data_IF_285983933405
#
_entry.id   IF_285983933405
#
_cell.length_a   1.000
_cell.length_b   1.000
_cell.length_c   1.000
_cell.angle_alpha   90.00
_cell.angle_beta   90.00
_cell.angle_gamma   90.00
#
_symmetry.space_group_name_H-M   'P 1'
#
loop_
_entity.id
_entity.type
_entity.pdbx_description
1 polymer ?
#
# COMPACT_ATOMS: atom_id res chain seq x y z
N UNK A 1 -14.95 70.60 13.74
CA UNK A 1 -16.00 70.06 13.71
C UNK A 1 -15.82 68.68 12.91
N UNK A 2 -16.18 67.60 14.15
CA UNK A 2 -16.17 66.31 13.57
C UNK A 2 -17.75 66.04 13.48
N UNK A 3 -17.71 65.43 11.97
CA UNK A 3 -18.65 65.17 11.00
C UNK A 3 -19.40 64.27 11.51
N UNK A 4 -20.76 63.93 12.10
CA UNK A 4 -21.76 63.48 12.76
C UNK A 4 -21.54 62.00 11.91
N UNK A 5 -20.79 60.79 11.79
CA UNK A 5 -21.16 59.26 10.91
C UNK A 5 -22.73 59.05 11.50
N UNK A 6 -23.56 58.83 10.83
CA UNK A 6 -24.74 57.76 11.47
C UNK A 6 -24.55 56.18 10.34
N UNK A 7 -24.20 55.16 11.25
CA UNK A 7 -23.61 54.58 10.97
C UNK A 7 -24.91 53.48 11.55
N UNK A 8 -25.19 52.45 10.33
CA UNK A 8 -26.59 51.33 10.87
C UNK A 8 -25.66 50.49 11.54
N UNK A 9 -26.90 50.57 12.88
CA UNK A 9 -26.44 49.46 13.78
C UNK A 9 -26.83 48.00 13.26
N UNK A 10 -26.76 46.86 13.70
CA UNK A 10 -27.08 45.34 13.48
C UNK A 10 -28.19 45.09 14.74
N UNK A 11 -29.13 44.16 13.66
CA UNK A 11 -30.23 43.86 14.84
C UNK A 11 -29.59 42.39 15.15
N UNK A 12 -30.60 42.28 16.73
CA UNK A 12 -29.92 40.58 17.13
C UNK A 12 -30.20 39.56 15.96
N UNK A 13 -31.06 39.71 15.51
CA UNK A 13 -31.47 38.75 14.40
C UNK A 13 -30.41 38.48 13.41
N UNK A 14 -30.01 39.63 13.27
CA UNK A 14 -28.78 39.77 12.04
C UNK A 14 -27.64 38.75 12.61
N UNK A 15 -27.36 38.99 13.88
CA UNK A 15 -26.66 38.56 14.44
C UNK A 15 -26.20 37.21 15.20
N UNK A 16 -27.73 36.89 15.21
CA UNK A 16 -28.18 35.23 15.58
C UNK A 16 -27.93 34.40 13.83
N UNK A 17 -28.67 34.94 13.09
CA UNK A 17 -28.40 34.70 11.86
C UNK A 17 -26.78 34.26 11.45
N UNK A 18 -25.99 35.33 11.70
CA UNK A 18 -24.74 35.46 11.23
C UNK A 18 -23.75 34.12 12.46
N UNK A 19 -24.36 34.07 13.65
CA UNK A 19 -23.61 33.03 14.58
C UNK A 19 -24.16 31.66 13.90
N UNK A 20 -25.15 31.13 13.65
CA UNK A 20 -25.51 29.82 12.72
C UNK A 20 -24.96 29.62 12.14
N UNK A 21 -24.87 30.48 11.02
CA UNK A 21 -24.26 30.35 10.00
C UNK A 21 -22.94 30.05 10.27
N UNK A 22 -22.34 31.13 10.63
CA UNK A 22 -20.80 30.84 11.30
C UNK A 22 -20.59 29.41 11.96
N UNK A 23 -20.96 29.24 13.00
CA UNK A 23 -20.96 28.18 13.53
C UNK A 23 -21.38 26.99 13.07
N UNK A 24 -22.33 26.66 11.86
CA UNK A 24 -22.63 25.85 11.51
C UNK A 24 -21.87 25.16 9.92
N UNK A 25 -20.92 26.47 9.94
CA UNK A 25 -19.80 26.22 8.38
C UNK A 25 -18.76 26.00 9.41
N UNK A 26 -18.36 26.10 10.04
CA UNK A 26 -17.10 25.47 10.75
C UNK A 26 -17.33 23.95 11.31
N UNK A 27 -18.59 23.77 11.79
CA UNK A 27 -19.33 21.84 11.97
C UNK A 27 -18.71 21.69 10.91
N UNK A 28 -19.35 21.80 9.84
CA UNK A 28 -19.11 21.31 8.25
C UNK A 28 -17.98 21.05 7.87
N UNK A 29 -17.10 22.00 8.24
CA UNK A 29 -15.75 22.31 7.80
C UNK A 29 -14.82 21.49 8.76
N UNK A 30 -15.03 20.69 9.75
CA UNK A 30 -14.70 19.69 11.16
C UNK A 30 -15.16 18.34 10.70
N UNK A 31 -16.39 18.30 10.15
CA UNK A 31 -17.01 17.24 10.16
C UNK A 31 -16.02 16.53 8.53
N UNK A 32 -16.18 17.31 7.83
CA UNK A 32 -15.00 16.76 6.27
C UNK A 32 -13.76 16.60 7.03
N UNK A 33 -13.09 17.24 7.60
CA UNK A 33 -11.41 16.99 7.76
C UNK A 33 -11.48 15.96 8.67
N UNK A 34 -12.29 15.26 9.65
CA UNK A 34 -12.47 14.20 10.27
C UNK A 34 -12.55 13.19 9.18
N UNK A 35 -13.55 12.83 8.11
CA UNK A 35 -13.82 11.95 7.56
C UNK A 35 -12.79 11.80 6.45
N UNK A 36 -12.11 12.87 5.84
CA UNK A 36 -10.69 12.61 5.17
C UNK A 36 -9.48 12.13 5.97
N UNK A 37 -9.10 12.46 7.75
CA UNK A 37 -8.28 11.45 8.42
C UNK A 37 -8.88 10.19 8.40
N UNK A 38 -9.92 9.88 8.32
CA UNK A 38 -10.42 8.66 8.62
C UNK A 38 -10.38 7.93 7.85
N UNK A 39 -10.72 8.21 6.26
CA UNK A 39 -10.15 7.79 5.27
C UNK A 39 -8.78 7.43 5.19
N UNK A 40 -7.73 8.53 4.44
CA UNK A 40 -6.60 8.15 4.66
C UNK A 40 -5.83 7.36 6.26
N UNK A 41 -6.34 7.17 6.90
CA UNK A 41 -5.78 6.15 8.03
C UNK A 41 -6.42 4.59 7.71
N UNK A 42 -7.68 4.91 6.88
CA UNK A 42 -8.58 3.14 6.42
C UNK A 42 -7.49 2.76 5.60
N UNK A 43 -7.05 3.49 4.31
CA UNK A 43 -6.39 3.17 3.01
C UNK A 43 -5.41 2.92 3.71
N UNK A 44 -4.38 3.62 4.43
CA UNK A 44 -3.18 3.31 4.92
C UNK A 44 -3.01 1.69 5.95
N UNK A 45 -4.17 1.39 6.56
CA UNK A 45 -3.90 0.62 7.45
C UNK A 45 -4.95 -1.24 6.21
N UNK A 46 -5.50 -0.34 5.50
CA UNK A 46 -5.91 -1.38 4.31
C UNK A 46 -4.71 -1.90 2.97
N UNK A 47 -3.68 -0.85 3.10
CA UNK A 47 -2.32 -1.36 2.22
C UNK A 47 -1.54 -2.17 3.61
N UNK A 48 -1.00 -2.21 4.55
CA UNK A 48 -0.63 -2.82 5.60
C UNK A 48 -1.70 -4.21 5.84
N UNK A 49 -2.52 -4.36 5.59
CA UNK A 49 -3.38 -5.51 5.77
C UNK A 49 -3.19 -6.30 4.36
N UNK A 50 -3.48 -5.94 2.75
CA UNK A 50 -2.86 -6.45 1.74
C UNK A 50 -1.30 -7.10 1.77
N UNK A 51 -0.71 -6.02 2.74
CA UNK A 51 1.25 -6.73 2.53
C UNK A 51 1.26 -8.03 3.36
N UNK A 52 0.44 -7.63 4.40
CA UNK A 52 0.63 -8.92 5.51
C UNK A 52 0.00 -10.14 5.16
N UNK A 53 -1.28 -9.71 4.29
CA UNK A 53 -1.62 -11.18 3.58
C UNK A 53 -0.59 -11.89 2.43
N UNK A 54 -0.34 -10.92 1.69
CA UNK A 54 0.76 -11.25 0.44
C UNK A 54 2.25 -11.80 0.85
N UNK A 55 2.52 -11.12 2.15
CA UNK A 55 3.77 -11.86 2.98
C UNK A 55 3.29 -13.16 3.61
N UNK A 56 2.35 -13.43 3.86
CA UNK A 56 1.53 -14.61 4.54
C UNK A 56 1.63 -15.82 3.26
N UNK A 57 1.03 -15.74 2.36
CA UNK A 57 1.10 -16.21 0.94
C UNK A 57 2.24 -17.11 0.24
N UNK A 58 3.08 -15.57 0.71
CA UNK A 58 4.66 -15.89 0.07
C UNK A 58 5.27 -16.40 0.82
N UNK A 59 5.37 -16.48 2.40
CA UNK A 59 6.33 -17.46 3.03
C UNK A 59 5.51 -18.94 2.90
N UNK A 60 4.26 -18.96 2.69
CA UNK A 60 3.40 -20.28 2.65
C UNK A 60 4.39 -20.97 1.41
N UNK A 61 4.09 -20.08 0.25
CA UNK A 61 4.19 -20.41 -0.99
C UNK A 61 6.07 -20.98 -1.09
N UNK A 62 6.64 -20.39 -0.44
CA UNK A 62 8.26 -20.53 -0.29
C UNK A 62 8.68 -21.65 0.60
N UNK A 63 7.96 -22.17 1.73
CA UNK A 63 8.30 -23.00 2.60
C UNK A 63 7.08 -24.61 2.03
N UNK A 64 6.65 -24.55 1.16
CA UNK A 64 6.04 -25.25 0.27
C UNK A 64 6.76 -25.98 -0.80
N UNK A 65 7.87 -25.12 -0.99
CA UNK A 65 8.50 -25.39 -2.64
C UNK A 65 10.18 -25.60 -2.51
N UNK A 66 11.01 -26.24 -3.19
CA UNK A 66 12.48 -26.59 -3.03
C UNK A 66 12.79 -24.77 -3.26
N UNK A 67 13.74 -24.40 -2.79
CA UNK A 67 14.61 -22.74 -3.66
C UNK A 67 15.83 -24.17 -4.92
N UNK A 68 15.71 -23.17 -5.79
CA UNK A 68 16.16 -23.54 -7.10
C UNK A 68 17.38 -22.43 -6.78
N UNK A 69 16.96 -20.98 -7.46
CA UNK A 69 18.25 -19.84 -7.41
C UNK A 69 17.33 -18.94 -7.22
N UNK A 70 18.10 -17.68 -7.07
CA UNK A 70 18.13 -16.43 -7.90
C UNK A 70 18.33 -15.71 -8.67
N UNK A 71 17.87 -15.49 -9.97
CA UNK A 71 18.51 -15.03 -11.60
C UNK A 71 17.60 -14.22 -12.08
N UNK A 72 18.04 -12.80 -12.75
CA UNK A 72 16.74 -12.05 -13.39
C UNK A 72 15.94 -11.01 -12.82
N UNK A 73 16.70 -10.73 -11.37
CA UNK A 73 15.51 -10.56 -10.65
C UNK A 73 13.97 -11.47 -10.50
N UNK A 74 14.22 -12.82 -10.04
CA UNK A 74 13.02 -13.88 -10.08
C UNK A 74 14.03 -14.78 -9.04
N UNK A 75 12.90 -15.31 -8.44
CA UNK A 75 13.13 -16.38 -7.58
C UNK A 75 13.03 -17.81 -8.37
N UNK A 76 13.70 -18.66 -8.93
CA UNK A 76 13.13 -19.86 -8.84
C UNK A 76 12.90 -21.15 -8.00
N UNK A 77 12.24 -21.39 -7.75
CA UNK A 77 11.68 -22.46 -7.12
C UNK A 77 11.03 -24.20 -7.51
N UNK A 78 11.31 -24.65 -6.94
CA UNK A 78 10.66 -26.32 -7.40
C UNK A 78 9.37 -26.40 -6.42
N UNK A 79 8.00 -27.29 -7.34
CA UNK A 79 7.13 -27.21 -6.57
C UNK A 79 6.24 -28.07 -7.04
N UNK A 80 5.79 -29.47 -6.85
CA UNK A 80 4.63 -30.24 -7.22
C UNK A 80 5.34 -31.15 -8.42
N UNK A 81 7.23 -31.47 -8.51
CA UNK A 81 7.48 -31.34 -9.57
C UNK A 81 7.61 -30.28 -10.87
N UNK A 82 7.07 -28.98 -10.61
CA UNK A 82 7.24 -27.63 -11.66
C UNK A 82 8.42 -27.27 -11.43
N UNK A 83 8.73 -26.34 -12.07
CA UNK A 83 9.80 -25.72 -12.03
C UNK A 83 8.96 -24.08 -12.41
N UNK A 84 8.90 -23.50 -11.54
CA UNK A 84 8.16 -22.08 -11.43
C UNK A 84 8.96 -21.25 -11.01
N UNK A 85 8.67 -19.09 -11.17
CA UNK A 85 9.41 -18.53 -11.04
C UNK A 85 8.19 -17.33 -10.54
N UNK A 86 8.73 -16.88 -9.39
CA UNK A 86 7.68 -15.41 -8.60
C UNK A 86 9.03 -14.44 -9.07
N UNK A 87 8.38 -13.17 -9.48
CA UNK A 87 8.67 -12.15 -9.74
C UNK A 87 8.22 -10.70 -10.48
N UNK A 88 8.43 -9.81 -10.17
CA UNK A 88 7.22 -8.60 -11.14
C UNK A 88 7.59 -8.62 -12.45
N UNK A 89 6.03 -8.52 -12.83
CA UNK A 89 5.94 -8.67 -14.24
C UNK A 89 6.21 -7.58 -15.30
N UNK A 90 5.94 -7.04 -16.10
CA UNK A 90 6.21 -5.97 -17.15
C UNK A 90 4.91 -5.18 -16.62
N UNK A 91 4.18 -5.52 -16.09
CA UNK A 91 3.19 -4.54 -15.27
C UNK A 91 3.43 -4.40 -14.20
N UNK A 92 2.00 -3.64 -13.23
CA UNK A 92 2.16 -3.15 -11.94
C UNK A 92 1.96 -4.56 -10.61
N UNK A 93 2.37 -5.90 -11.05
CA UNK A 93 2.69 -7.06 -10.40
C UNK A 93 3.32 -7.84 -10.04
N UNK A 94 3.71 -8.36 -8.36
CA UNK A 94 4.33 -9.58 -8.14
C UNK A 94 3.58 -11.03 -8.63
N UNK A 95 4.09 -11.72 -9.43
CA UNK A 95 2.95 -13.11 -9.40
C UNK A 95 3.87 -14.38 -9.88
N UNK A 96 3.75 -15.25 -9.71
CA UNK A 96 3.92 -16.58 -10.06
C UNK A 96 3.89 -16.82 -11.73
N UNK A 97 4.52 -17.62 -11.87
CA UNK A 97 4.86 -18.22 -13.37
C UNK A 97 5.46 -19.54 -13.51
N UNK A 98 5.19 -19.90 -14.83
CA UNK A 98 6.30 -21.24 -14.68
C UNK A 98 7.82 -20.71 -15.36
N UNK A 99 8.39 -21.39 -15.29
CA UNK A 99 9.97 -21.62 -15.62
C UNK A 99 9.73 -20.16 -17.38
N UNK A 100 8.95 -20.83 -17.87
CA UNK A 100 8.58 -20.32 -19.57
C UNK A 100 7.94 -18.73 -19.29
N UNK A 101 7.59 -18.42 -18.30
CA UNK A 101 7.38 -17.23 -17.72
C UNK A 101 5.56 -17.34 -18.56
N UNK A 102 5.11 -18.82 -18.39
CA UNK A 102 3.34 -19.10 -18.52
C UNK A 102 2.64 -19.54 -17.62
N UNK A 103 1.43 -18.83 -17.41
CA UNK A 103 0.60 -19.83 -16.31
C UNK A 103 0.88 -18.07 -15.48
N UNK A 104 -0.32 -17.09 -15.30
CA UNK A 104 0.05 -16.00 -14.33
C UNK A 104 -0.85 -16.27 -12.67
N UNK A 105 -0.22 -16.03 -12.13
CA UNK A 105 -1.32 -16.08 -10.94
C UNK A 105 -0.70 -15.17 -10.21
N UNK A 106 -1.41 -13.60 -10.52
CA UNK A 106 -0.85 -12.41 -9.66
C UNK A 106 -0.62 -12.76 -8.46
N UNK A 107 -0.08 -12.45 -7.09
CA UNK A 107 -0.09 -12.25 -5.37
C UNK A 107 0.28 -10.99 -5.23
N UNK A 108 -0.03 -9.77 -5.58
CA UNK A 108 0.18 -8.33 -5.25
C UNK A 108 0.25 -7.62 -6.17
N UNK A 109 -0.42 -6.48 -6.10
CA UNK A 109 -0.49 -5.72 -7.15
C UNK A 109 0.12 -4.29 -6.88
N UNK A 110 -0.23 -3.15 -7.54
CA UNK A 110 0.23 -1.60 -7.26
C UNK A 110 1.61 -1.49 -7.04
N UNK A 111 2.73 -2.24 -7.34
CA UNK A 111 4.16 -2.35 -7.31
C UNK A 111 5.14 -1.48 -8.53
N UNK A 112 5.66 -0.57 -8.35
CA UNK A 112 6.26 0.35 -8.84
C UNK A 112 7.58 -0.48 -9.21
N UNK A 113 8.30 -1.04 -7.90
CA UNK A 113 9.60 -1.89 -8.39
C UNK A 113 9.47 -3.90 -7.26
N UNK A 114 9.86 -4.24 -8.23
CA UNK A 114 10.67 -5.02 -6.87
C UNK A 114 11.76 -5.79 -6.86
N UNK A 115 13.11 -5.58 -6.07
CA UNK A 115 14.22 -5.78 -6.11
C UNK A 115 14.35 -6.99 -5.53
N UNK A 116 15.26 -8.26 -5.90
CA UNK A 116 15.35 -9.89 -5.53
C UNK A 116 16.92 -9.92 -5.43
N UNK A 117 17.64 -10.15 -4.36
CA UNK A 117 18.52 -10.33 -4.16
C UNK A 117 18.97 -11.85 -2.95
N UNK A 118 19.99 -12.24 -3.37
CA UNK A 118 20.43 -13.61 -2.60
C UNK A 118 22.21 -13.04 -1.90
N UNK A 119 22.09 -13.15 -0.68
CA UNK A 119 23.23 -13.22 0.34
C UNK A 119 23.24 -14.38 0.94
N UNK A 120 24.20 -15.16 0.65
CA UNK A 120 24.41 -16.63 0.77
C UNK A 120 23.34 -17.49 0.78
N UNK A 121 22.35 -17.73 2.28
CA UNK A 121 20.88 -18.50 2.49
C UNK A 121 20.05 -17.21 2.66
N UNK A 122 20.43 -16.09 2.28
CA UNK A 122 18.78 -15.25 2.52
C UNK A 122 18.82 -14.17 1.19
N UNK A 123 17.61 -14.80 1.30
CA UNK A 123 16.93 -13.78 0.08
C UNK A 123 16.29 -12.85 0.18
N UNK A 124 16.62 -11.67 -0.34
CA UNK A 124 15.81 -10.49 -0.25
C UNK A 124 14.82 -10.11 -1.06
N UNK A 125 13.81 -9.46 -0.90
CA UNK A 125 12.62 -9.00 -1.51
C UNK A 125 12.64 -7.68 -1.16
N UNK A 126 12.80 -6.76 -2.00
CA UNK A 126 12.49 -5.04 -1.90
C UNK A 126 11.30 -4.96 -2.62
N UNK A 127 10.17 -4.37 -1.86
CA UNK A 127 8.72 -4.41 -2.79
C UNK A 127 8.66 -2.72 -2.73
N UNK A 128 8.70 -2.18 -3.62
CA UNK A 128 8.19 -0.53 -4.16
C UNK A 128 6.96 -0.45 -4.48
N UNK A 129 5.98 0.48 -3.64
CA UNK A 129 4.33 -0.09 -4.34
C UNK A 129 4.41 1.59 -4.37
N UNK A 130 3.57 1.79 -5.86
CA UNK A 130 2.87 2.90 -6.71
C UNK A 130 2.79 4.11 -5.53
N UNK A 131 2.36 3.95 -4.40
CA UNK A 131 2.10 4.71 -3.10
C UNK A 131 2.80 4.89 -2.04
N UNK A 132 4.17 4.91 -2.31
CA UNK A 132 5.62 5.52 -2.00
C UNK A 132 5.44 4.48 -0.64
N UNK A 133 4.62 3.32 -0.40
CA UNK A 133 4.87 1.72 0.22
C UNK A 133 6.29 1.78 -0.21
N UNK A 134 7.08 1.26 0.74
CA UNK A 134 8.19 0.91 0.89
C UNK A 134 8.14 -1.27 1.51
N UNK A 135 8.85 -1.91 1.63
CA UNK A 135 8.65 -3.01 2.50
C UNK A 135 9.89 -4.09 1.74
N UNK A 136 10.29 -4.96 2.82
CA UNK A 136 11.41 -5.75 3.05
C UNK A 136 10.99 -7.41 3.20
N UNK A 137 10.91 -8.22 2.54
CA UNK A 137 10.08 -9.55 3.08
C UNK A 137 11.98 -10.10 2.41
N UNK A 138 12.48 -10.84 3.68
CA UNK A 138 13.38 -11.90 3.76
C UNK A 138 13.07 -13.42 4.31
N UNK A 139 13.56 -14.04 3.33
CA UNK A 139 13.19 -15.59 3.32
C UNK A 139 15.14 -15.91 3.61
N UNK A 140 14.85 -17.42 4.49
CA UNK A 140 15.76 -18.51 4.35
C UNK A 140 15.51 -19.43 3.96
N UNK A 141 16.97 -19.95 2.88
CA UNK A 141 16.82 -20.87 2.09
C UNK A 141 17.47 -21.62 3.03
N UNK A 142 16.42 -23.43 3.14
CA UNK A 142 17.11 -24.42 3.41
C UNK A 142 17.62 -25.39 2.70
N UNK A 143 18.79 -25.71 2.65
CA UNK A 143 19.40 -26.59 2.04
C UNK A 143 19.04 -28.08 2.11
N UNK A 144 18.35 -29.00 1.47
CA UNK A 144 18.28 -30.38 1.15
C UNK A 144 19.41 -30.99 1.50
N UNK A 145 19.37 -31.62 3.16
CA UNK A 145 20.34 -32.09 3.52
C UNK A 145 20.90 -33.58 2.87
#
# INVERSE_FOLDING_TARGET
>A
MSKNLKVKAFTLLEALVALLVLSGGVLVFQAMTQLISSELHQQENNQQQEWLLFADQLETELSRSQFDKVEDNKIYIRQDGRDLALGKSKGDDFRKTDKSGRGYQPMVYGLEAADIRQEGKLVHLHFRFEKGLEREFIYRVEEES
#
